data_IF_904623353471
#
_entry.id   IF_904623353471
#
_cell.length_a   1.000
_cell.length_b   1.000
_cell.length_c   1.000
_cell.angle_alpha   90.00
_cell.angle_beta   90.00
_cell.angle_gamma   90.00
#
_symmetry.space_group_name_H-M   'P 1'
#
loop_
_entity.id
_entity.type
_entity.pdbx_description
1 polymer ?
#
# COMPACT_ATOMS: atom_id res chain seq x y z
N UNK A 1 -14.89 -42.36 -15.61
CA UNK A 1 -14.94 -40.89 -15.25
C UNK A 1 -13.89 -40.51 -14.06
N UNK A 2 -12.71 -40.08 -14.41
CA UNK A 2 -11.50 -40.06 -13.09
C UNK A 2 -12.30 -38.73 -12.17
N UNK A 3 -12.77 -38.67 -11.31
CA UNK A 3 -13.11 -37.81 -10.41
C UNK A 3 -11.78 -37.60 -10.20
N UNK A 4 -11.58 -35.73 -10.46
CA UNK A 4 -10.55 -34.88 -10.25
C UNK A 4 -10.30 -35.63 -8.45
N UNK A 5 -9.69 -35.52 -7.87
CA UNK A 5 -9.64 -35.18 -6.43
C UNK A 5 -8.99 -33.38 -6.23
N UNK A 6 -10.09 -33.21 -5.19
CA UNK A 6 -9.41 -31.33 -4.88
C UNK A 6 -8.36 -31.27 -4.58
N UNK A 7 -7.68 -31.14 -5.62
CA UNK A 7 -6.09 -30.48 -5.06
C UNK A 7 -5.74 -30.14 -4.05
N UNK A 8 -6.61 -28.70 -3.69
CA UNK A 8 -6.59 -27.79 -2.30
C UNK A 8 -6.43 -28.39 -1.26
N UNK A 9 -7.48 -29.41 -0.81
CA UNK A 9 -7.17 -29.92 0.77
C UNK A 9 -5.61 -30.57 0.52
N UNK A 10 -5.23 -31.43 -0.41
CA UNK A 10 -3.90 -31.82 -0.23
C UNK A 10 -2.75 -30.85 0.24
N UNK A 11 -2.85 -30.09 -0.99
CA UNK A 11 -1.49 -28.24 -0.87
C UNK A 11 -1.72 -27.62 0.50
N UNK A 12 -3.10 -27.61 1.17
CA UNK A 12 -2.91 -26.77 2.12
C UNK A 12 -2.61 -27.63 3.59
N UNK A 13 -2.91 -28.98 3.16
CA UNK A 13 -1.99 -29.53 4.52
C UNK A 13 -0.83 -29.73 4.14
N UNK A 14 -0.05 -29.34 3.11
CA UNK A 14 1.29 -29.39 3.02
C UNK A 14 1.62 -28.08 3.31
N UNK A 15 1.15 -26.81 3.06
CA UNK A 15 1.39 -25.68 3.86
C UNK A 15 1.64 -25.45 5.05
N UNK A 16 0.81 -26.38 5.73
CA UNK A 16 0.63 -26.24 7.55
C UNK A 16 1.52 -27.01 8.16
N UNK A 17 2.12 -27.73 7.01
CA UNK A 17 3.51 -29.03 7.49
C UNK A 17 4.51 -27.74 7.45
N UNK A 18 4.37 -26.88 6.51
CA UNK A 18 6.04 -26.65 5.77
C UNK A 18 6.06 -24.88 5.86
N UNK A 19 4.86 -25.01 6.20
CA UNK A 19 5.18 -22.98 6.42
C UNK A 19 4.54 -22.89 7.54
N UNK A 20 5.34 -22.14 8.39
CA UNK A 20 5.32 -21.47 9.80
C UNK A 20 4.04 -20.33 10.44
N UNK A 21 2.61 -20.88 11.23
CA UNK A 21 1.78 -20.70 11.37
C UNK A 21 1.56 -19.00 11.56
N UNK A 22 2.83 -18.19 11.91
CA UNK A 22 3.13 -16.97 11.77
C UNK A 22 2.87 -16.26 10.20
N UNK A 23 3.10 -17.12 8.58
CA UNK A 23 2.67 -16.53 7.46
C UNK A 23 1.07 -16.86 7.79
N UNK A 24 0.00 -16.20 7.97
CA UNK A 24 -1.59 -16.02 6.99
C UNK A 24 -1.33 -16.53 5.72
N UNK A 25 -2.24 -17.07 5.46
CA UNK A 25 -3.11 -16.63 4.26
C UNK A 25 -4.45 -16.71 4.30
N UNK A 26 -4.80 -15.62 4.10
CA UNK A 26 -6.29 -14.55 4.54
C UNK A 26 -7.44 -15.75 3.76
N UNK A 27 -6.97 -16.24 2.32
CA UNK A 27 -7.96 -17.33 1.86
C UNK A 27 -7.63 -18.65 1.40
N UNK A 28 -8.40 -19.50 2.37
CA UNK A 28 -7.95 -21.07 1.90
C UNK A 28 -7.87 -21.35 0.59
N UNK A 29 -7.14 -20.89 -0.24
CA UNK A 29 -7.22 -21.26 -1.83
C UNK A 29 -5.55 -21.35 -2.22
N UNK A 30 -5.20 -22.16 -2.84
CA UNK A 30 -4.13 -22.08 -4.10
C UNK A 30 -4.24 -21.99 -5.27
N UNK A 31 -3.70 -21.01 -5.83
CA UNK A 31 -3.44 -20.53 -7.03
C UNK A 31 -2.67 -21.38 -8.00
N UNK A 32 -2.96 -21.40 -9.17
CA UNK A 32 -2.43 -22.36 -10.17
C UNK A 32 -2.51 -20.90 -10.73
N UNK A 33 -3.25 -20.02 -11.92
CA UNK A 33 -2.51 -19.00 -12.80
C UNK A 33 -3.77 -17.90 -12.40
N UNK A 34 -3.28 -16.55 -13.22
CA UNK A 34 -3.79 -15.29 -12.78
C UNK A 34 -3.66 -14.95 -14.35
N UNK A 35 -4.47 -13.65 -14.32
CA UNK A 35 -4.70 -12.79 -15.73
C UNK A 35 -5.50 -11.81 -14.99
N UNK A 36 -5.02 -10.46 -15.77
CA UNK A 36 -5.96 -9.14 -15.58
C UNK A 36 -6.23 -9.21 -14.48
N UNK A 37 -7.62 -9.08 -13.96
CA UNK A 37 -8.14 -8.92 -12.33
C UNK A 37 -8.47 -10.49 -12.06
N UNK A 38 -8.33 -11.55 -12.97
CA UNK A 38 -8.92 -12.73 -12.51
C UNK A 38 -7.53 -13.90 -12.01
N UNK A 39 -8.49 -14.44 -10.86
CA UNK A 39 -7.36 -16.09 -10.31
C UNK A 39 -8.15 -16.99 -10.34
N UNK A 40 -7.97 -18.50 -10.95
CA UNK A 40 -7.92 -19.84 -11.37
C UNK A 40 -7.27 -20.38 -9.93
N UNK A 41 -7.86 -21.02 -9.10
CA UNK A 41 -6.85 -22.17 -8.54
C UNK A 41 -7.14 -23.22 -8.90
N UNK A 42 -5.87 -24.59 -8.16
CA UNK A 42 -5.57 -25.69 -8.67
C UNK A 42 -6.65 -26.31 -9.20
N UNK A 43 -7.66 -26.24 -8.30
CA UNK A 43 -9.07 -26.99 -8.93
C UNK A 43 -9.59 -26.74 -10.19
N UNK A 44 -9.46 -25.27 -10.93
CA UNK A 44 -9.71 -24.77 -11.75
C UNK A 44 -10.96 -23.48 -11.57
N UNK A 45 -11.37 -23.39 -10.46
CA UNK A 45 -12.08 -22.43 -10.16
C UNK A 45 -11.71 -20.66 -9.88
N UNK A 46 -12.69 -20.32 -10.56
CA UNK A 46 -12.09 -18.93 -11.07
C UNK A 46 -12.81 -17.40 -9.71
N UNK A 47 -11.98 -16.35 -9.76
CA UNK A 47 -11.92 -15.69 -8.70
C UNK A 47 -11.74 -14.16 -9.39
N UNK A 48 -12.91 -13.59 -9.06
CA UNK A 48 -12.63 -11.46 -9.02
C UNK A 48 -11.27 -11.90 -8.17
N UNK A 49 -10.09 -10.68 -8.67
CA UNK A 49 -8.82 -10.56 -7.59
C UNK A 49 -9.22 -8.90 -7.46
N UNK A 50 -10.08 -8.87 -6.06
CA UNK A 50 -10.22 -7.23 -5.53
C UNK A 50 -8.93 -7.12 -4.58
N UNK A 51 -8.19 -8.03 -4.26
CA UNK A 51 -6.81 -7.63 -3.54
C UNK A 51 -5.71 -7.54 -4.06
N UNK A 52 -5.53 -7.50 -5.86
CA UNK A 52 -4.58 -7.04 -6.35
C UNK A 52 -3.11 -7.49 -5.59
N UNK A 53 -3.00 -9.05 -5.09
CA UNK A 53 -1.76 -9.18 -4.26
C UNK A 53 -1.41 -8.07 -3.11
N UNK A 54 -2.14 -7.48 -2.55
CA UNK A 54 -2.57 -6.28 -1.33
C UNK A 54 -1.92 -4.99 -1.60
N UNK A 55 -2.73 -4.56 -2.81
CA UNK A 55 -2.43 -3.56 -4.19
C UNK A 55 -1.13 -3.18 -4.63
N UNK A 56 -0.49 -4.27 -5.37
CA UNK A 56 0.74 -4.64 -5.93
C UNK A 56 0.44 -4.80 -7.78
N UNK A 57 -1.13 -4.96 -7.91
CA UNK A 57 -1.46 -5.40 -9.66
C UNK A 57 -1.92 -4.54 -9.68
N UNK A 58 -1.57 -3.12 -9.90
CA UNK A 58 -2.31 -1.99 -10.73
C UNK A 58 -2.93 -1.91 -12.03
N UNK A 59 -1.67 -2.89 -12.68
CA UNK A 59 -2.05 -2.93 -13.93
C UNK A 59 -2.26 -4.70 -14.36
N UNK A 60 -3.10 -5.39 -13.02
CA UNK A 60 -3.10 -6.63 -13.32
C UNK A 60 -2.26 -7.47 -13.40
N UNK A 61 -2.73 -9.12 -13.21
CA UNK A 61 -1.86 -10.18 -13.15
C UNK A 61 -1.17 -9.95 -14.44
N UNK A 62 0.02 -10.60 -15.32
CA UNK A 62 0.53 -11.04 -16.57
C UNK A 62 0.26 -9.85 -17.24
N UNK A 63 0.28 -8.71 -16.67
CA UNK A 63 0.57 -7.64 -17.86
C UNK A 63 1.21 -7.66 -19.06
N UNK A 64 0.72 -7.76 -20.35
CA UNK A 64 1.61 -8.65 -21.79
C UNK A 64 2.91 -7.66 -21.56
N UNK A 65 2.97 -6.63 -21.69
CA UNK A 65 4.12 -5.46 -21.50
C UNK A 65 5.26 -6.34 -20.46
N UNK A 66 4.80 -6.04 -19.62
CA UNK A 66 5.86 -6.51 -18.32
C UNK A 66 6.28 -8.14 -18.77
N UNK A 67 5.32 -8.80 -19.00
CA UNK A 67 5.93 -9.87 -19.50
C UNK A 67 7.14 -9.99 -20.20
N UNK A 68 6.95 -9.31 -21.86
CA UNK A 68 7.67 -8.92 -22.74
C UNK A 68 9.11 -8.62 -22.26
N UNK A 69 8.59 -7.13 -21.60
CA UNK A 69 10.44 -6.33 -20.99
C UNK A 69 11.38 -7.29 -19.88
N UNK A 70 10.60 -8.40 -19.12
CA UNK A 70 11.14 -9.18 -18.32
C UNK A 70 11.75 -10.23 -19.16
N UNK A 71 10.81 -11.01 -20.16
CA UNK A 71 11.55 -12.05 -21.04
C UNK A 71 12.76 -11.45 -21.51
N UNK A 72 13.18 -10.45 -22.16
CA UNK A 72 13.77 -9.58 -22.71
C UNK A 72 15.18 -9.11 -21.99
N UNK A 73 14.78 -8.88 -21.05
CA UNK A 73 15.73 -8.27 -19.64
C UNK A 73 16.81 -9.75 -19.15
N UNK A 74 15.71 -10.90 -19.15
CA UNK A 74 16.65 -11.56 -18.46
C UNK A 74 17.65 -12.50 -20.02
N UNK A 75 17.22 -12.06 -20.74
CA UNK A 75 18.46 -12.45 -21.46
C UNK A 75 19.54 -11.39 -22.15
N UNK A 76 19.51 -10.69 -21.73
CA UNK A 76 20.62 -9.49 -21.23
C UNK A 76 21.65 -9.79 -19.50
N UNK A 77 20.61 -9.41 -18.87
CA UNK A 77 21.63 -9.38 -17.22
C UNK A 77 20.63 -9.68 -16.56
N UNK A 78 20.77 -10.69 -16.04
CA UNK A 78 19.61 -10.97 -14.52
C UNK A 78 19.77 -10.35 -13.38
N UNK A 79 21.15 -10.71 -12.72
CA UNK A 79 21.58 -10.16 -11.62
C UNK A 79 23.16 -9.72 -11.77
N UNK A 80 23.69 -8.24 -11.27
CA UNK A 80 25.13 -8.10 -11.53
C UNK A 80 25.52 -6.56 -10.36
N UNK A 81 24.63 -7.12 -9.27
CA UNK A 81 24.49 -5.83 -8.34
C UNK A 81 24.81 -4.70 -8.66
N UNK A 82 23.35 -3.42 -8.50
CA UNK A 82 24.37 -1.74 -8.94
C UNK A 82 25.64 -1.58 -7.97
N UNK A 83 25.78 -1.67 -7.03
CA UNK A 83 27.12 -1.34 -6.37
C UNK A 83 28.39 -1.77 -7.17
N UNK A 84 28.38 -2.84 -7.43
CA UNK A 84 29.61 -3.20 -8.36
C UNK A 84 29.53 -2.66 -9.73
N UNK A 85 28.34 -3.25 -10.51
CA UNK A 85 28.52 -2.30 -12.13
C UNK A 85 26.92 -1.79 -12.38
N UNK A 86 26.85 -0.54 -12.80
CA UNK A 86 25.74 -0.01 -13.29
C UNK A 86 25.13 -0.71 -14.58
N UNK A 87 23.54 -0.74 -14.50
CA UNK A 87 22.86 -1.00 -15.76
C UNK A 87 21.93 -0.16 -15.93
N UNK A 88 21.34 -0.33 -17.48
CA UNK A 88 20.88 1.05 -17.73
C UNK A 88 19.28 0.92 -17.31
N UNK A 89 18.87 -0.58 -17.42
CA UNK A 89 17.33 -0.19 -16.67
C UNK A 89 16.91 0.48 -15.35
N UNK A 90 18.20 0.11 -14.48
CA UNK A 90 18.21 1.26 -13.38
C UNK A 90 18.18 2.71 -13.42
N UNK A 91 19.26 3.28 -14.22
CA UNK A 91 19.35 4.37 -14.74
C UNK A 91 18.28 4.86 -15.07
N UNK A 92 17.61 4.32 -16.51
CA UNK A 92 16.41 4.98 -16.46
C UNK A 92 15.06 4.77 -15.64
N UNK A 93 14.65 4.16 -14.91
CA UNK A 93 13.99 4.22 -14.03
C UNK A 93 13.99 5.26 -13.09
N UNK A 94 15.45 5.41 -12.15
CA UNK A 94 15.89 6.61 -11.61
C UNK A 94 15.61 7.77 -12.18
N UNK A 95 15.56 7.86 -13.18
CA UNK A 95 15.27 8.93 -14.21
C UNK A 95 14.10 9.51 -13.89
N UNK A 96 13.03 8.64 -14.61
CA UNK A 96 11.78 8.65 -14.98
C UNK A 96 10.97 8.86 -13.38
N UNK A 97 11.24 8.55 -12.47
CA UNK A 97 10.88 8.56 -11.47
C UNK A 97 11.12 10.08 -10.46
N UNK A 98 11.99 10.70 -10.53
CA UNK A 98 12.85 11.88 -10.83
C UNK A 98 11.91 13.04 -11.30
N UNK A 99 11.73 12.89 -12.38
CA UNK A 99 10.98 13.67 -13.34
C UNK A 99 9.67 13.52 -13.11
N UNK A 100 8.94 12.05 -12.73
CA UNK A 100 8.03 12.45 -12.52
C UNK A 100 7.18 12.81 -10.83
N UNK A 101 8.00 12.94 -9.61
CA UNK A 101 8.17 13.55 -8.30
C UNK A 101 8.58 13.96 -7.78
N UNK A 102 9.85 14.70 -8.73
CA UNK A 102 10.99 16.00 -8.60
C UNK A 102 10.12 17.26 -8.40
N UNK A 103 9.38 17.21 -9.96
CA UNK A 103 8.67 18.65 -10.46
C UNK A 103 9.67 19.24 -10.89
N UNK A 104 10.11 20.40 -10.76
CA UNK A 104 11.91 21.73 -10.77
C UNK A 104 12.36 21.37 -9.71
N UNK A 105 12.61 20.67 -8.74
CA UNK A 105 13.06 20.71 -8.48
C UNK A 105 14.27 18.83 -8.51
N UNK A 106 15.27 19.33 -8.41
CA UNK A 106 16.36 18.42 -8.46
C UNK A 106 16.17 17.08 -7.75
N UNK A 107 15.77 15.40 -8.10
CA UNK A 107 15.39 14.40 -7.42
C UNK A 107 16.40 13.45 -7.59
N UNK A 108 16.64 12.44 -6.64
CA UNK A 108 17.25 11.40 -6.93
C UNK A 108 16.86 9.96 -6.40
N UNK A 109 17.26 8.88 -6.73
CA UNK A 109 16.55 7.41 -6.59
C UNK A 109 17.39 6.45 -6.11
N UNK A 110 17.27 6.16 -4.98
CA UNK A 110 18.10 4.97 -4.78
C UNK A 110 16.67 3.46 -4.85
N UNK A 111 17.27 2.36 -5.11
CA UNK A 111 16.01 0.89 -5.25
C UNK A 111 16.98 0.08 -4.00
N UNK A 112 15.77 -0.50 -3.93
CA UNK A 112 15.90 -1.49 -2.94
C UNK A 112 14.90 -2.60 -3.53
N UNK A 113 14.71 -3.93 -2.59
CA UNK A 113 13.64 -5.19 -2.62
C UNK A 113 12.55 -4.82 -2.00
N UNK A 114 12.07 -4.88 -0.86
CA UNK A 114 11.20 -4.31 -0.46
C UNK A 114 10.73 -2.88 0.12
N UNK A 115 9.34 -2.88 0.37
CA UNK A 115 8.79 -1.36 0.90
C UNK A 115 9.60 -1.17 2.30
N UNK A 116 9.62 -2.54 3.48
CA UNK A 116 10.15 -2.20 4.66
C UNK A 116 11.50 -1.50 4.21
N UNK A 117 12.32 -2.29 3.53
CA UNK A 117 13.67 -1.46 3.25
C UNK A 117 13.82 0.11 2.73
N UNK A 118 12.76 0.44 1.79
CA UNK A 118 12.50 1.58 1.38
C UNK A 118 12.15 2.02 2.62
N UNK A 119 11.20 1.95 3.83
CA UNK A 119 11.36 3.04 4.77
C UNK A 119 12.36 2.91 5.72
N UNK A 120 12.97 1.82 5.86
CA UNK A 120 14.38 2.29 6.52
C UNK A 120 15.49 2.83 6.40
N UNK A 121 15.56 2.82 4.55
CA UNK A 121 16.60 3.87 4.22
C UNK A 121 15.84 5.13 3.92
N UNK A 122 14.56 5.55 3.85
CA UNK A 122 14.39 6.99 3.94
C UNK A 122 14.71 7.60 5.33
N UNK A 123 14.15 6.27 6.27
CA UNK A 123 14.65 7.43 7.59
C UNK A 123 16.03 7.30 7.76
N UNK A 124 16.97 6.73 7.40
CA UNK A 124 18.59 6.32 7.46
C UNK A 124 19.14 7.33 6.64
N UNK A 125 17.92 8.00 5.43
CA UNK A 125 18.71 8.76 4.89
C UNK A 125 18.18 10.64 5.62
N UNK A 126 17.00 10.68 6.32
CA UNK A 126 16.69 11.85 6.78
C UNK A 126 17.27 12.10 7.75
N UNK A 127 18.03 10.78 8.62
CA UNK A 127 18.94 11.49 9.70
C UNK A 127 20.01 11.29 9.26
N UNK A 128 21.11 10.82 8.56
CA UNK A 128 21.97 11.61 8.15
C UNK A 128 21.91 13.00 7.94
N UNK A 129 21.09 13.17 6.94
CA UNK A 129 20.87 14.54 6.23
C UNK A 129 20.38 16.01 7.13
N UNK A 130 19.67 15.85 8.60
CA UNK A 130 19.34 16.43 9.79
C UNK A 130 20.27 16.24 10.92
N UNK A 131 21.01 15.18 10.87
CA UNK A 131 21.71 15.00 12.25
C UNK A 131 20.90 14.36 13.50
N UNK A 132 19.51 14.61 13.36
CA UNK A 132 19.22 14.30 14.09
C UNK A 132 18.37 12.51 14.34
N UNK A 133 17.56 12.43 15.56
CA UNK A 133 17.09 10.85 15.63
C UNK A 133 16.06 10.51 15.57
N UNK A 134 15.39 11.15 16.42
CA UNK A 134 13.65 10.75 16.20
C UNK A 134 13.00 11.05 15.10
N UNK A 135 11.97 10.36 15.32
CA UNK A 135 11.21 10.32 13.97
C UNK A 135 9.59 9.82 14.37
N UNK A 136 8.90 10.67 13.66
CA UNK A 136 7.22 11.26 13.94
C UNK A 136 6.39 10.16 13.18
N UNK A 137 5.53 9.13 13.64
CA UNK A 137 4.66 8.15 12.59
C UNK A 137 3.57 8.83 13.31
N UNK A 138 2.40 7.96 12.22
CA UNK A 138 1.07 8.07 12.63
C UNK A 138 0.01 6.79 13.59
N UNK A 139 -0.20 6.39 14.28
CA UNK A 139 -1.52 5.56 14.90
C UNK A 139 -2.10 5.52 13.49
N UNK A 140 -1.82 3.62 13.62
CA UNK A 140 -3.12 3.11 12.05
C UNK A 140 -1.95 3.37 11.01
N UNK A 141 -1.25 3.72 11.13
CA UNK A 141 -0.09 3.56 9.78
C UNK A 141 0.37 2.01 9.80
N UNK A 142 1.46 1.63 9.17
CA UNK A 142 2.05 0.66 8.51
C UNK A 142 2.79 0.58 7.51
N UNK A 143 4.16 0.82 8.09
CA UNK A 143 5.29 0.75 7.68
C UNK A 143 6.33 0.01 7.61
N UNK A 144 6.14 -1.30 7.49
CA UNK A 144 6.46 -2.94 7.30
C UNK A 144 7.05 -3.68 8.45
N UNK A 145 7.56 -4.80 8.20
CA UNK A 145 7.32 -5.59 9.27
C UNK A 145 9.17 -5.94 9.51
N UNK A 146 10.13 -4.92 9.27
CA UNK A 146 11.44 -5.27 10.17
C UNK A 146 11.56 -4.80 11.34
N UNK A 147 12.47 -5.08 12.02
CA UNK A 147 12.10 -3.74 13.73
C UNK A 147 12.07 -2.77 13.70
N UNK A 148 12.51 -1.58 12.92
CA UNK A 148 12.26 -0.31 12.17
C UNK A 148 11.27 0.19 11.94
N UNK A 149 10.73 -0.66 11.08
CA UNK A 149 9.27 -0.89 9.99
C UNK A 149 8.07 -0.98 11.26
N UNK A 150 8.16 -2.50 12.25
CA UNK A 150 7.04 -2.36 12.82
C UNK A 150 7.31 -1.47 14.20
N UNK A 151 8.49 -0.78 14.50
CA UNK A 151 8.23 0.42 15.59
C UNK A 151 7.34 1.56 15.11
N UNK A 152 7.64 2.09 13.65
CA UNK A 152 6.82 2.88 13.14
C UNK A 152 5.63 2.71 12.80
N UNK A 153 5.15 1.13 12.22
CA UNK A 153 3.69 0.97 12.65
C UNK A 153 2.93 1.35 13.53
N UNK A 154 2.13 1.66 13.83
CA UNK A 154 1.16 2.66 14.31
C UNK A 154 0.19 1.34 15.16
N UNK A 155 -0.32 -0.14 14.97
CA UNK A 155 -0.69 -0.94 15.31
C UNK A 155 0.06 -1.91 16.08
N UNK A 156 -0.28 -2.48 17.06
CA UNK A 156 0.16 -3.48 18.40
C UNK A 156 0.18 -4.91 17.52
N UNK A 157 -0.97 -5.30 16.97
CA UNK A 157 -1.55 -6.77 17.05
C UNK A 157 -1.87 -6.62 15.40
N UNK A 158 -1.64 -7.88 14.64
CA UNK A 158 -0.28 -8.74 15.11
C UNK A 158 1.38 -8.29 14.85
N UNK A 159 1.76 -7.20 14.80
CA UNK A 159 2.31 -6.34 14.33
C UNK A 159 4.01 -6.38 15.48
N UNK A 160 3.18 -5.99 16.62
CA UNK A 160 4.47 -5.74 17.52
C UNK A 160 4.36 -6.76 19.04
N UNK A 161 3.23 -7.92 18.99
CA UNK A 161 2.98 -8.39 20.09
C UNK A 161 4.41 -9.61 20.21
N UNK A 162 5.47 -9.40 21.60
CA UNK A 162 6.37 -10.59 21.66
C UNK A 162 7.17 -10.05 20.47
N UNK A 163 7.74 -9.27 19.69
CA UNK A 163 8.64 -8.46 19.16
C UNK A 163 9.68 -7.61 19.42
N UNK A 164 10.00 -6.84 20.64
CA UNK A 164 10.54 -6.35 21.12
C UNK A 164 11.62 -6.46 21.73
N UNK A 165 12.88 -5.80 22.04
CA UNK A 165 12.52 -4.44 22.05
C UNK A 165 12.36 -3.89 20.78
N UNK A 166 11.67 -2.43 20.75
CA UNK A 166 11.91 -2.02 19.64
C UNK A 166 12.89 -0.53 19.88
N UNK A 167 13.63 -0.24 18.32
CA UNK A 167 13.95 1.15 18.16
C UNK A 167 13.64 2.11 19.45
N UNK A 168 14.47 2.84 20.00
CA UNK A 168 14.14 3.92 20.37
C UNK A 168 14.10 5.29 19.62
N UNK A 169 13.68 6.09 20.05
CA UNK A 169 12.99 7.43 19.47
C UNK A 169 12.26 7.67 17.94
N UNK A 170 11.40 6.96 18.43
CA UNK A 170 9.79 6.74 17.68
C UNK A 170 8.63 6.99 18.06
N UNK A 171 7.76 8.26 17.85
CA UNK A 171 7.18 8.30 18.30
C UNK A 171 5.95 8.49 17.71
N UNK A 172 4.40 8.39 18.21
CA UNK A 172 3.23 8.44 17.74
C UNK A 172 2.07 9.11 17.83
N UNK A 173 1.72 10.07 16.52
CA UNK A 173 0.90 10.99 16.91
C UNK A 173 -0.35 10.63 16.26
N UNK A 174 -1.97 11.07 17.02
CA UNK A 174 -3.27 10.82 15.71
C UNK A 174 -3.53 10.72 14.48
N UNK A 175 -4.18 10.09 13.84
CA UNK A 175 -4.11 10.35 12.26
C UNK A 175 -5.45 10.97 12.28
N UNK A 176 -5.88 11.62 10.81
CA UNK A 176 -7.48 12.32 10.83
C UNK A 176 -8.38 11.07 10.79
N UNK A 177 -9.02 11.13 11.43
CA UNK A 177 -10.08 10.19 11.20
C UNK A 177 -11.95 10.57 11.36
N UNK A 178 -12.59 11.58 10.50
CA UNK A 178 -13.62 11.96 10.87
C UNK A 178 -14.70 10.66 11.26
N UNK A 179 -14.40 10.08 10.61
CA UNK A 179 -15.67 9.04 11.02
C UNK A 179 -15.78 8.64 12.23
N UNK A 180 -14.68 8.72 13.19
CA UNK A 180 -14.39 7.85 14.43
C UNK A 180 -13.79 9.50 15.66
N UNK A 181 -14.17 10.18 15.20
CA UNK A 181 -14.20 11.63 15.41
C UNK A 181 -12.75 12.15 16.11
N UNK A 182 -11.77 11.90 15.16
CA UNK A 182 -10.72 12.61 15.40
C UNK A 182 -10.43 13.58 14.31
N UNK A 183 -10.79 15.13 14.28
CA UNK A 183 -10.69 15.98 13.36
C UNK A 183 -8.92 16.19 13.07
N UNK A 184 -8.90 16.95 11.61
CA UNK A 184 -7.50 17.54 11.00
C UNK A 184 -6.96 18.40 12.51
N UNK A 185 -7.83 19.33 13.16
CA UNK A 185 -7.43 20.25 14.28
C UNK A 185 -6.95 19.18 15.27
N UNK A 186 -7.42 18.18 15.76
CA UNK A 186 -7.42 17.51 16.80
C UNK A 186 -5.85 16.90 16.81
N UNK A 187 -5.78 16.13 15.52
CA UNK A 187 -4.75 15.68 15.27
C UNK A 187 -3.44 16.58 15.24
N UNK A 188 -3.33 17.69 14.71
CA UNK A 188 -2.78 18.84 14.69
C UNK A 188 -1.88 19.39 15.37
N UNK A 189 -3.31 19.51 16.86
CA UNK A 189 -3.08 19.64 17.99
C UNK A 189 -2.33 18.76 19.01
N UNK A 190 -2.49 17.38 18.62
CA UNK A 190 -2.12 16.38 19.37
C UNK A 190 0.11 16.44 18.85
N UNK A 191 -0.62 16.58 17.78
CA UNK A 191 1.26 16.52 17.05
C UNK A 191 1.98 17.93 18.06
N UNK A 192 1.50 18.84 17.83
CA UNK A 192 1.97 20.28 18.50
C UNK A 192 2.16 19.82 20.31
N UNK A 193 1.20 19.11 20.79
CA UNK A 193 1.60 18.82 21.98
C UNK A 193 2.98 17.92 22.30
N UNK A 194 2.46 16.86 21.38
CA UNK A 194 3.87 16.12 20.89
C UNK A 194 5.17 16.70 21.41
N UNK A 195 5.15 17.52 20.08
CA UNK A 195 6.23 18.54 19.93
C UNK A 195 6.96 18.84 21.34
N UNK A 196 6.09 19.65 21.85
CA UNK A 196 6.21 20.30 23.55
C UNK A 196 6.57 19.56 24.52
N UNK A 197 6.07 18.18 24.80
CA UNK A 197 5.86 17.53 26.21
C UNK A 197 6.73 16.29 26.12
N UNK A 198 7.11 16.17 24.73
CA UNK A 198 7.68 14.55 24.74
C UNK A 198 8.97 14.67 23.82
N UNK A 199 8.95 15.38 22.79
CA UNK A 199 10.36 15.30 21.76
C UNK A 199 10.44 16.79 21.13
N UNK A 200 11.29 17.36 21.37
CA UNK A 200 11.50 18.90 20.67
C UNK A 200 11.75 18.84 19.29
N UNK A 201 10.80 19.88 18.74
CA UNK A 201 11.36 19.63 17.05
C UNK A 201 12.72 19.30 16.44
N UNK A 202 13.75 20.03 17.00
CA UNK A 202 15.29 20.53 16.92
C UNK A 202 16.19 18.63 16.93
N UNK A 203 15.05 17.95 17.64
CA UNK A 203 15.25 16.15 17.44
C UNK A 203 14.75 15.57 16.90
N UNK A 204 13.65 16.01 15.78
CA UNK A 204 12.92 15.44 15.22
C UNK A 204 13.80 15.19 13.88
N UNK A 205 14.11 14.41 13.20
CA UNK A 205 14.69 13.99 12.00
C UNK A 205 13.39 14.09 10.95
N UNK A 206 12.53 13.01 10.88
CA UNK A 206 11.39 12.97 9.60
C UNK A 206 9.94 12.56 10.57
N UNK A 207 8.70 12.87 10.17
CA UNK A 207 7.74 12.70 9.74
C UNK A 207 7.51 11.67 9.26
N UNK A 208 7.12 10.37 9.03
CA UNK A 208 6.55 10.07 8.01
C UNK A 208 5.12 9.34 7.84
N UNK A 209 4.21 9.64 6.72
CA UNK A 209 2.69 9.38 6.85
C UNK A 209 2.62 8.93 5.50
N UNK A 210 0.92 8.02 5.66
CA UNK A 210 0.55 7.47 4.40
C UNK A 210 0.13 8.29 3.82
N UNK A 211 -0.59 8.90 2.45
CA UNK A 211 -2.01 10.22 2.11
C UNK A 211 -2.94 9.13 2.42
N UNK A 212 -2.93 7.66 2.28
CA UNK A 212 -4.20 6.80 2.91
C UNK A 212 -3.70 5.82 3.51
N UNK A 213 -3.95 5.88 4.78
CA UNK A 213 -3.66 4.87 5.41
C UNK A 213 -4.29 3.68 4.77
N UNK A 214 -3.40 2.35 4.86
CA UNK A 214 -3.81 1.23 3.97
C UNK A 214 -4.94 0.04 5.19
N UNK A 215 -3.51 -0.60 5.72
CA UNK A 215 -3.87 -1.32 6.63
C UNK A 215 -4.76 -0.79 8.00
N UNK A 216 -4.21 0.49 8.37
CA UNK A 216 -4.89 1.13 9.26
C UNK A 216 -6.63 1.76 8.44
N UNK A 217 -6.97 1.06 7.75
CA UNK A 217 -8.39 1.42 7.11
C UNK A 217 -8.91 2.15 6.20
N UNK A 218 -8.25 2.10 4.93
CA UNK A 218 -8.33 3.17 3.89
C UNK A 218 -8.25 4.63 4.54
N UNK A 219 -7.75 4.95 5.13
CA UNK A 219 -8.18 6.67 5.78
C UNK A 219 -7.23 7.98 5.26
N UNK A 220 -7.93 8.45 3.86
CA UNK A 220 -7.62 9.06 3.29
C UNK A 220 -6.94 10.60 4.70
N UNK A 221 -5.47 11.31 4.20
CA UNK A 221 -5.56 12.39 5.14
C UNK A 221 -5.90 13.64 4.20
N UNK A 222 -7.06 14.27 5.31
CA UNK A 222 -7.63 15.68 4.39
C UNK A 222 -6.49 16.40 3.53
N UNK A 223 -6.59 17.34 3.00
CA UNK A 223 -6.06 17.69 1.72
C UNK A 223 -5.40 19.34 3.15
N UNK A 224 -6.29 19.77 3.76
CA UNK A 224 -5.38 20.78 4.90
C UNK A 224 -4.78 19.59 5.94
N UNK A 225 -5.04 18.99 5.78
CA UNK A 225 -3.90 18.46 6.74
C UNK A 225 -2.47 18.10 6.55
N UNK A 226 -2.71 17.67 5.27
CA UNK A 226 -0.97 17.33 4.68
C UNK A 226 -0.30 18.23 4.61
N UNK A 227 -1.04 19.51 3.89
CA UNK A 227 -0.35 20.97 3.84
C UNK A 227 0.32 21.95 4.62
N UNK A 228 -0.92 21.58 6.22
CA UNK A 228 -0.45 21.91 7.41
C UNK A 228 0.82 20.98 8.18
N UNK A 229 0.83 19.79 7.87
CA UNK A 229 1.93 19.11 8.16
C UNK A 229 3.25 19.10 7.11
N UNK A 230 3.04 20.04 5.96
CA UNK A 230 3.78 20.40 5.17
C UNK A 230 4.74 21.81 5.65
N UNK A 231 3.49 22.74 5.92
CA UNK A 231 4.46 23.61 6.70
C UNK A 231 4.58 23.39 8.32
N UNK A 232 4.75 23.05 8.69
CA UNK A 232 4.87 22.31 9.84
C UNK A 232 6.49 21.90 9.82
N UNK A 233 6.50 21.03 9.22
CA UNK A 233 7.92 19.90 8.81
C UNK A 233 9.01 21.33 8.19
N UNK A 234 8.51 22.35 7.32
CA UNK A 234 9.49 23.09 6.52
C UNK A 234 9.69 24.20 7.77
N UNK A 235 8.62 24.86 8.56
CA UNK A 235 9.38 25.86 9.72
C UNK A 235 10.11 24.87 10.71
N UNK A 236 10.30 23.69 10.91
CA UNK A 236 11.05 23.53 11.57
C UNK A 236 12.62 22.09 10.94
N UNK A 237 12.93 22.13 9.88
CA UNK A 237 13.69 21.76 9.03
C UNK A 237 13.56 20.20 9.58
N UNK A 238 12.34 19.89 9.62
CA UNK A 238 11.69 18.13 9.69
C UNK A 238 11.65 17.58 7.99
N UNK A 239 12.49 16.42 7.87
CA UNK A 239 12.00 15.80 6.21
C UNK A 239 10.61 15.20 6.68
N UNK A 240 9.96 15.29 5.81
CA UNK A 240 8.73 14.82 5.13
C UNK A 240 8.75 13.63 4.35
N UNK A 241 8.30 13.03 5.01
CA UNK A 241 8.61 11.40 4.15
C UNK A 241 6.95 11.16 3.79
N UNK A 242 6.48 11.27 2.89
CA UNK A 242 5.13 10.59 2.55
C UNK A 242 5.34 9.03 1.68
N UNK A 243 4.73 7.87 2.68
CA UNK A 243 4.97 6.80 2.34
C UNK A 243 3.85 6.36 1.07
N UNK A 244 4.46 6.39 -0.20
CA UNK A 244 3.53 5.95 -0.91
C UNK A 244 3.57 4.17 -1.38
N UNK A 245 4.12 3.68 -1.01
CA UNK A 245 4.28 2.11 -1.13
C UNK A 245 2.82 1.76 -1.36
N UNK A 246 1.23 2.22 -1.18
CA UNK A 246 0.07 1.38 -1.10
C UNK A 246 -0.53 2.58 -2.21
N UNK A 247 -0.32 4.10 -2.03
CA UNK A 247 -1.12 4.97 -2.68
C UNK A 247 -1.07 5.25 -4.26
N UNK A 248 0.82 5.00 -4.19
CA UNK A 248 1.42 5.38 -5.90
C UNK A 248 0.93 4.55 -6.78
N UNK A 249 1.37 5.25 -8.10
CA UNK A 249 1.11 4.49 -9.18
C UNK A 249 -0.27 4.18 -9.51
N UNK A 250 -1.38 5.26 -9.80
CA UNK A 250 -2.48 5.61 -10.13
C UNK A 250 -3.51 4.86 -9.12
N UNK A 251 -3.46 4.58 -7.55
CA UNK A 251 -4.28 4.14 -6.68
C UNK A 251 -5.31 4.57 -6.53
N UNK A 252 -5.05 5.98 -6.28
CA UNK A 252 -5.61 6.84 -5.77
C UNK A 252 -6.30 7.71 -6.90
N UNK A 253 -5.99 7.35 -8.06
CA UNK A 253 -6.60 8.48 -9.28
C UNK A 253 -5.46 9.18 -9.81
N UNK A 254 -4.33 9.67 -8.98
CA UNK A 254 -3.33 10.27 -9.05
C UNK A 254 -2.20 9.72 -8.87
N UNK A 255 -0.72 9.97 -10.10
CA UNK A 255 0.03 8.65 -9.78
C UNK A 255 0.76 8.69 -8.33
N UNK A 256 0.63 9.69 -7.46
CA UNK A 256 0.89 9.62 -5.93
C UNK A 256 0.06 10.46 -5.07
N UNK A 257 -0.38 9.73 -4.34
CA UNK A 257 -1.35 10.57 -3.25
C UNK A 257 -1.10 11.51 -3.10
N UNK A 258 -0.07 12.39 -2.37
CA UNK A 258 0.39 13.42 -2.43
C UNK A 258 -0.01 14.74 -3.28
N UNK A 259 -0.35 14.36 -4.44
CA UNK A 259 -0.43 15.16 -5.74
C UNK A 259 -2.03 15.68 -5.13
N UNK A 260 -2.75 15.24 -4.77
CA UNK A 260 -4.31 15.46 -3.95
C UNK A 260 -4.11 16.58 -3.11
N UNK A 261 -2.91 16.74 -2.39
CA UNK A 261 -2.94 17.96 -1.77
C UNK A 261 -2.18 19.31 -1.68
N UNK A 262 -1.03 18.75 -3.49
CA UNK A 262 -1.08 20.02 -3.97
C UNK A 262 0.37 19.99 -3.08
N UNK A 263 0.97 19.27 -2.38
CA UNK A 263 2.10 19.18 -1.72
C UNK A 263 3.52 18.98 -2.30
N UNK A 264 4.80 19.66 -1.57
CA UNK A 264 5.76 18.94 -2.43
C UNK A 264 6.83 18.17 -1.23
N UNK A 265 6.91 16.90 -1.20
CA UNK A 265 7.46 15.42 -0.07
C UNK A 265 9.53 15.93 -0.40
N UNK A 266 9.71 15.92 1.04
CA UNK A 266 11.16 16.20 0.80
C UNK A 266 11.73 14.77 0.36
N UNK A 267 11.17 13.26 1.02
CA UNK A 267 11.38 11.85 0.64
C UNK A 267 9.96 11.25 0.03
N UNK A 268 9.81 10.22 -1.37
CA UNK A 268 8.73 9.81 -1.37
C UNK A 268 9.19 7.86 -1.02
N UNK A 269 8.62 7.02 -0.63
CA UNK A 269 8.88 5.47 -0.51
C UNK A 269 7.84 4.84 -1.41
N UNK A 270 8.70 3.98 -2.31
CA UNK A 270 7.35 3.72 -3.42
C UNK A 270 8.03 1.83 -3.12
N UNK A 271 7.00 1.01 -4.29
CA UNK A 271 7.07 0.20 -4.08
C UNK A 271 5.99 -0.86 -4.87
N UNK A 272 5.41 -2.12 -4.84
CA UNK A 272 3.94 -3.18 -4.82
C UNK A 272 3.86 -2.72 -6.23
N UNK A 273 3.04 -1.22 -6.12
CA UNK A 273 2.57 -1.53 -7.92
C UNK A 273 3.65 -0.73 -8.99
N UNK A 274 4.57 -0.30 -8.37
CA UNK A 274 5.87 -0.14 -9.40
C UNK A 274 6.35 -1.15 -10.38
N UNK A 275 6.38 -2.39 -9.87
CA UNK A 275 6.78 -3.16 -10.77
C UNK A 275 6.11 -4.55 -10.87
N UNK A 276 4.43 -4.18 -11.08
CA UNK A 276 3.62 -4.86 -11.99
C UNK A 276 3.81 -7.01 -11.14
N UNK A 277 4.64 -6.69 -10.00
CA UNK A 277 4.28 -8.06 -9.40
C UNK A 277 5.90 -8.63 -8.82
N UNK A 278 6.82 -7.59 -9.31
CA UNK A 278 8.33 -8.31 -9.21
C UNK A 278 9.07 -7.48 -7.87
N UNK A 279 9.46 -7.77 -7.24
CA UNK A 279 10.29 -7.48 -5.85
C UNK A 279 11.07 -6.53 -6.48
N UNK A 280 10.38 -5.21 -5.85
CA UNK A 280 11.03 -4.05 -6.47
C UNK A 280 10.61 -2.68 -5.44
N UNK A 281 11.36 -1.77 -5.04
CA UNK A 281 10.97 -0.57 -3.72
C UNK A 281 12.29 0.44 -4.12
N UNK A 282 11.61 1.50 -3.74
CA UNK A 282 12.72 2.68 -3.61
C UNK A 282 12.36 3.72 -2.61
N UNK A 283 13.34 5.03 -2.87
CA UNK A 283 13.25 6.12 -1.75
C UNK A 283 13.31 7.18 -2.97
N UNK A 284 12.46 8.17 -3.70
CA UNK A 284 13.30 9.13 -4.23
C UNK A 284 13.16 10.47 -3.60
N UNK A 285 13.96 11.38 -3.61
CA UNK A 285 14.14 12.54 -3.19
C UNK A 285 14.64 13.79 -3.62
N UNK A 286 14.59 14.80 -2.51
CA UNK A 286 15.54 15.99 -2.98
C UNK A 286 17.12 15.70 -3.14
N UNK A 287 17.51 15.86 -3.99
CA UNK A 287 19.12 15.55 -4.37
C UNK A 287 19.83 15.92 -2.97
N UNK A 288 19.49 17.11 -2.26
CA UNK A 288 20.27 17.48 -1.36
C UNK A 288 20.32 16.47 0.12
N UNK A 289 18.80 15.72 -0.02
CA UNK A 289 18.87 14.78 1.09
C UNK A 289 19.32 13.67 0.86
N UNK A 290 19.07 12.95 -0.77
CA UNK A 290 19.54 11.58 -0.97
C UNK A 290 20.90 11.63 -0.94
N UNK A 291 22.05 12.94 -1.17
CA UNK A 291 23.10 12.89 -1.04
C UNK A 291 24.11 12.44 0.39
N UNK A 292 23.27 13.07 1.22
CA UNK A 292 23.66 12.94 2.73
C UNK A 292 24.09 12.09 3.51
N UNK A 293 23.71 10.56 2.87
CA UNK A 293 24.22 9.74 3.60
C UNK A 293 25.80 9.34 3.05
N UNK A 294 27.14 9.02 3.98
CA UNK A 294 28.18 8.93 3.40
C UNK A 294 28.36 7.89 1.99
N UNK A 295 28.96 7.93 0.52
CA UNK A 295 29.48 6.16 -0.12
C UNK A 295 29.55 5.45 0.71
N UNK A 296 28.48 4.29 -0.14
CA UNK A 296 28.78 3.01 0.26
C UNK A 296 27.61 3.07 1.91
N UNK A 297 26.70 3.99 2.11
CA UNK A 297 26.04 4.03 3.43
C UNK A 297 24.39 3.60 2.98
N UNK A 298 24.31 3.48 1.62
CA UNK A 298 22.93 2.44 0.94
C UNK A 298 23.18 1.47 0.02
N UNK A 299 22.45 0.77 0.25
CA UNK A 299 22.59 -0.39 -0.98
C UNK A 299 21.96 -1.73 -0.52
N UNK A 300 21.98 -2.66 -1.05
CA UNK A 300 21.61 -4.07 -1.19
C UNK A 300 22.06 -5.03 -2.11
N UNK A 301 22.36 -6.11 -1.87
CA UNK A 301 23.09 -6.86 -2.93
C UNK A 301 21.89 -6.90 -4.44
N UNK A 302 20.13 -7.23 -4.05
CA UNK A 302 19.57 -7.47 -5.01
C UNK A 302 18.49 -5.86 -5.19
N UNK A 303 18.75 -5.15 -4.15
CA UNK A 303 18.47 -3.87 -4.63
C UNK A 303 18.67 -2.93 -6.31
N UNK A 304 17.46 -3.11 -6.76
CA UNK A 304 16.86 -2.06 -7.80
C UNK A 304 17.22 -3.29 -9.23
N UNK A 305 17.25 -4.41 -8.89
CA UNK A 305 17.52 -5.47 -9.48
C UNK A 305 16.63 -5.35 -11.22
N UNK A 306 17.79 -6.23 -12.55
CA UNK A 306 17.97 -5.50 -13.25
C UNK A 306 16.92 -5.80 -13.67
N UNK A 307 15.54 -7.28 -13.64
CA UNK A 307 14.60 -7.59 -14.17
C UNK A 307 12.97 -6.68 -13.63
N UNK A 308 13.27 -6.35 -12.31
CA UNK A 308 12.46 -6.03 -11.65
C UNK A 308 12.41 -4.14 -12.25
N UNK A 309 13.59 -3.76 -12.40
CA UNK A 309 13.47 -2.52 -13.07
C UNK A 309 13.13 -2.04 -14.57
N UNK A 310 13.37 -3.02 -15.60
CA UNK A 310 12.53 -3.13 -16.96
C UNK A 310 11.18 -3.55 -16.36
N UNK A 311 10.71 -4.42 -15.45
CA UNK A 311 9.38 -4.14 -15.23
C UNK A 311 8.69 -3.28 -14.72
N UNK A 312 9.49 -2.30 -13.74
CA UNK A 312 8.72 -0.79 -13.28
C UNK A 312 8.83 -0.02 -14.65
N UNK A 313 9.77 0.12 -15.46
CA UNK A 313 9.73 0.65 -17.20
C UNK A 313 8.62 0.70 -17.80
N UNK A 314 8.03 -0.75 -18.13
CA UNK A 314 7.26 -1.54 -18.75
C UNK A 314 5.82 -0.87 -18.45
N UNK A 315 5.90 -1.07 -16.44
CA UNK A 315 4.13 -0.83 -15.83
C UNK A 315 4.11 1.15 -16.36
N UNK A 316 5.03 2.02 -16.31
CA UNK A 316 4.98 3.08 -16.28
C UNK A 316 4.27 3.67 -17.68
N UNK A 317 5.05 3.17 -19.24
CA UNK A 317 4.55 2.65 -20.60
C UNK A 317 3.59 2.16 -20.80
N UNK A 318 3.04 1.16 -19.80
CA UNK A 318 1.39 0.84 -19.53
C UNK A 318 0.56 2.11 -19.23
N UNK A 319 0.51 2.43 -17.91
CA UNK A 319 0.00 3.68 -17.93
C UNK A 319 -0.31 4.48 -18.79
N UNK A 320 0.55 5.21 -19.38
CA UNK A 320 0.77 6.01 -20.04
C UNK A 320 -0.20 5.68 -21.42
N UNK A 321 0.10 4.36 -21.65
CA UNK A 321 -0.48 4.19 -23.62
C UNK A 321 -1.78 3.75 -23.31
N UNK A 322 -2.19 3.05 -22.15
CA UNK A 322 -3.86 2.45 -21.79
C UNK A 322 -4.18 3.79 -21.27
N UNK A 323 -4.15 5.00 -20.66
CA UNK A 323 -4.68 6.09 -20.12
C UNK A 323 -5.38 5.50 -18.51
N UNK A 324 -4.55 4.43 -18.11
CA UNK A 324 -5.15 3.84 -16.72
C UNK A 324 -5.36 4.55 -15.46
N UNK A 325 -4.89 5.88 -15.17
CA UNK A 325 -5.48 6.84 -14.53
C UNK A 325 -6.41 7.07 -14.78
N UNK A 326 -6.95 7.79 -15.86
CA UNK A 326 -8.60 8.15 -16.23
C UNK A 326 -9.74 6.94 -16.02
N UNK A 327 -9.08 5.82 -16.80
CA UNK A 327 -9.79 4.56 -16.54
C UNK A 327 -10.17 4.06 -14.54
N UNK A 328 -8.90 4.13 -13.87
CA UNK A 328 -9.16 4.00 -12.84
C UNK A 328 -10.09 4.94 -11.82
N UNK A 329 -9.98 6.06 -12.15
CA UNK A 329 -10.90 7.20 -11.89
C UNK A 329 -12.55 6.99 -11.69
N UNK A 330 -12.79 6.44 -13.13
CA UNK A 330 -13.98 6.12 -13.84
C UNK A 330 -14.23 5.10 -13.16
N UNK A 331 -13.91 3.86 -13.11
CA UNK A 331 -14.02 1.98 -12.39
C UNK A 331 -13.54 2.58 -11.01
N UNK A 332 -13.23 3.64 -10.59
CA UNK A 332 -13.08 3.81 -9.07
C UNK A 332 -14.42 4.63 -8.75
N UNK A 333 -15.38 5.03 -9.26
CA UNK A 333 -16.66 6.13 -9.12
C UNK A 333 -17.48 5.39 -9.44
N UNK A 334 -17.74 4.08 -10.27
CA UNK A 334 -18.62 2.87 -10.55
C UNK A 334 -18.50 2.25 -9.31
N UNK A 335 -17.50 1.66 -9.07
CA UNK A 335 -17.44 1.15 -7.75
C UNK A 335 -18.08 1.57 -6.09
N UNK A 336 -17.30 2.79 -6.12
CA UNK A 336 -18.00 3.26 -4.85
C UNK A 336 -19.20 3.94 -4.99
N UNK A 337 -19.95 4.36 -6.14
CA UNK A 337 -21.56 4.34 -6.35
C UNK A 337 -22.29 3.16 -6.06
N UNK A 338 -21.84 1.55 -6.22
CA UNK A 338 -22.07 0.18 -6.16
C UNK A 338 -21.70 0.15 -4.84
N UNK A 339 -21.52 0.89 -4.11
CA UNK A 339 -20.94 0.55 -2.67
C UNK A 339 -21.58 1.27 -1.54
N UNK A 340 -22.44 2.60 -2.12
CA UNK A 340 -22.67 3.71 -1.36
C UNK A 340 -24.61 2.96 -1.47
N UNK A 341 -24.66 2.45 -2.79
CA UNK A 341 -25.77 1.75 -2.90
C UNK A 341 -26.32 0.56 -2.04
N UNK A 342 -25.51 -0.22 -1.05
CA UNK A 342 -25.48 -1.32 -0.12
C UNK A 342 -25.56 -0.74 0.68
N UNK A 343 -24.87 0.65 1.13
CA UNK A 343 -24.71 1.37 2.14
C UNK A 343 -26.43 1.56 2.43
N UNK A 344 -26.76 2.20 1.59
CA UNK A 344 -28.54 2.59 1.62
C UNK A 344 -29.24 1.84 2.08
N UNK A 345 -28.62 0.27 1.89
CA UNK A 345 -30.29 -0.71 2.09
C UNK A 345 -29.57 -1.23 3.40
N UNK A 346 -28.37 -1.61 3.59
CA UNK A 346 -27.55 -2.12 5.07
C UNK A 346 -26.93 -1.37 5.73
N UNK A 347 -27.66 -0.46 6.78
CA UNK A 347 -27.44 0.05 7.83
C UNK A 347 -25.80 -0.44 8.46
N UNK A 348 -26.03 -1.63 9.06
CA UNK A 348 -24.65 -2.40 9.03
C UNK A 348 -23.41 -1.85 8.76
N UNK A 349 -23.01 -1.12 7.07
CA UNK A 349 -22.08 -0.51 6.27
C UNK A 349 -22.21 0.55 7.04
N UNK A 350 -21.77 1.25 7.88
CA UNK A 350 -21.59 2.60 8.80
C UNK A 350 -20.60 3.56 7.90
N UNK A 351 -19.63 3.50 7.06
CA UNK A 351 -19.07 4.04 5.96
C UNK A 351 -19.03 3.43 4.70
N UNK A 352 -18.87 4.58 3.82
CA UNK A 352 -17.89 3.91 2.43
C UNK A 352 -17.38 5.31 2.52
N UNK A 353 -15.72 4.49 2.24
CA UNK A 353 -14.95 5.80 2.28
C UNK A 353 -13.72 5.50 1.23
N UNK A 354 -12.63 6.27 0.65
CA UNK A 354 -11.66 5.86 0.34
C UNK A 354 -11.17 7.11 -1.18
N UNK A 355 -10.21 6.47 -2.07
CA UNK A 355 -9.64 7.77 -3.01
C UNK A 355 -9.24 7.22 -4.45
N UNK A 356 -10.18 7.48 -5.30
CA UNK A 356 -9.83 6.76 -6.92
C UNK A 356 -9.88 5.19 -6.63
N UNK A 357 -9.28 4.16 -7.25
CA UNK A 357 -9.65 3.05 -7.04
C UNK A 357 -9.01 2.03 -5.28
N UNK A 358 -8.56 2.76 -4.74
CA UNK A 358 -8.47 2.61 -3.67
C UNK A 358 -10.20 2.68 -2.13
N UNK A 359 -10.97 1.94 -1.90
CA UNK A 359 -12.36 2.04 -1.35
C UNK A 359 -12.57 1.11 -0.24
N UNK A 360 -13.23 1.64 0.80
CA UNK A 360 -13.56 -0.14 1.74
C UNK A 360 -14.83 0.44 2.12
N UNK A 361 -15.40 -0.39 2.79
CA UNK A 361 -16.81 -0.52 3.70
C UNK A 361 -16.07 -0.43 4.83
N UNK A 362 -16.76 0.34 6.12
CA UNK A 362 -16.54 -0.20 7.68
C UNK A 362 -18.01 -0.70 7.74
N UNK A 363 -17.58 -1.95 8.67
CA UNK A 363 -18.57 -2.48 9.01
C UNK A 363 -19.04 -2.40 10.36
N UNK A 364 -20.48 -1.93 10.61
CA UNK A 364 -21.09 -1.53 12.39
C UNK A 364 -21.63 -2.88 13.37
N UNK A 365 -22.11 -2.73 14.44
CA UNK A 365 -23.01 -3.88 15.02
C UNK A 365 -24.12 -2.58 15.48
N UNK A 366 -23.87 -1.55 15.69
CA UNK A 366 -25.17 -0.40 15.72
C UNK A 366 -24.67 0.51 15.38
N UNK A 367 -25.60 1.75 15.27
CA UNK A 367 -25.74 2.86 14.45
C UNK A 367 -25.32 3.76 15.29
N UNK A 368 -25.68 3.99 16.65
CA UNK A 368 -25.52 5.10 17.58
C UNK A 368 -23.72 5.50 18.34
N UNK A 369 -23.22 4.28 18.48
CA UNK A 369 -21.84 3.94 19.08
C UNK A 369 -21.12 3.75 18.16
N UNK A 370 -21.71 3.03 16.79
CA UNK A 370 -20.68 2.64 15.17
C UNK A 370 -19.48 1.70 15.87
N UNK A 371 -20.06 0.64 16.70
CA UNK A 371 -19.24 -0.27 17.34
C UNK A 371 -18.87 -1.10 15.95
N UNK A 372 -17.49 -1.24 15.96
CA UNK A 372 -16.81 -2.05 15.23
C UNK A 372 -17.70 -3.54 15.37
N UNK A 373 -17.84 -4.13 13.49
CA UNK A 373 -18.30 -5.19 13.75
C UNK A 373 -16.89 -6.20 12.74
N UNK A 374 -16.28 -6.57 13.58
CA UNK A 374 -15.40 -7.92 12.64
C UNK A 374 -15.87 -9.31 12.94
N UNK A 375 -16.55 -9.47 13.22
CA UNK A 375 -17.03 -11.09 12.82
C UNK A 375 -17.94 -10.94 11.86
N UNK A 376 -19.10 -10.16 11.33
CA UNK A 376 -19.69 -9.72 10.22
C UNK A 376 -18.95 -9.74 9.43
N UNK A 377 -17.77 -8.54 9.24
CA UNK A 377 -16.75 -8.66 8.22
C UNK A 377 -15.99 -9.99 7.60
N UNK A 378 -15.59 -10.81 8.58
CA UNK A 378 -14.63 -11.85 8.36
C UNK A 378 -15.93 -13.06 7.43
N UNK A 379 -17.02 -13.14 7.91
CA UNK A 379 -18.33 -13.58 7.32
C UNK A 379 -18.56 -13.64 6.19
N UNK A 380 -18.79 -11.84 6.30
CA UNK A 380 -18.98 -11.47 4.59
C UNK A 380 -17.43 -11.55 3.38
N UNK A 381 -16.32 -11.62 4.29
CA UNK A 381 -15.44 -11.87 3.58
C UNK A 381 -14.99 -13.32 2.93
N UNK A 382 -15.82 -14.76 3.42
CA UNK A 382 -15.70 -15.87 3.47
C UNK A 382 -16.68 -16.42 2.33
N UNK A 383 -18.22 -15.05 2.36
CA UNK A 383 -19.44 -15.08 1.68
C UNK A 383 -19.22 -14.67 0.35
N UNK A 384 -18.31 -13.73 0.32
CA UNK A 384 -17.81 -13.20 -1.16
C UNK A 384 -16.73 -14.29 -2.03
N UNK A 385 -15.57 -14.91 -1.21
CA UNK A 385 -14.86 -16.21 -1.65
C UNK A 385 -15.42 -16.90 -2.21
N UNK A 386 -16.99 -17.29 -1.64
CA UNK A 386 -17.50 -18.92 -1.87
C UNK A 386 -18.00 -18.18 -3.60
N UNK A 387 -18.60 -16.91 -3.42
CA UNK A 387 -19.22 -16.59 -4.23
C UNK A 387 -18.02 -15.88 -5.81
N UNK A 388 -17.02 -16.54 -5.18
CA UNK A 388 -16.23 -16.14 -6.23
C UNK A 388 -14.79 -15.08 -6.16
N UNK A 389 -15.32 -13.80 -5.51
CA UNK A 389 -14.45 -12.27 -5.21
C UNK A 389 -13.94 -12.67 -3.98
N UNK A 390 -12.56 -11.96 -4.22
CA UNK A 390 -11.84 -11.98 -3.16
C UNK A 390 -11.46 -10.85 -2.93
N UNK A 391 -11.60 -10.74 -1.63
CA UNK A 391 -11.89 -9.18 -0.57
C UNK A 391 -10.98 -9.45 0.47
N UNK A 392 -10.57 -8.37 1.02
CA UNK A 392 -9.87 -8.59 2.71
C UNK A 392 -9.96 -7.37 3.57
N UNK A 393 -9.72 -7.80 5.17
CA UNK A 393 -10.02 -7.30 5.80
C UNK A 393 -8.75 -6.09 6.42
N UNK A 394 -9.15 -4.61 6.87
CA UNK A 394 -8.40 -4.41 7.18
C UNK A 394 -8.88 -3.17 8.33
N UNK A 395 -8.04 -2.28 8.85
CA UNK A 395 -8.44 -1.06 9.95
C UNK A 395 -7.93 -1.74 11.25
N UNK A 396 -7.83 -1.03 12.33
CA UNK A 396 -7.54 -1.24 13.28
C UNK A 396 -8.38 -2.20 14.23
N UNK A 397 -9.40 -2.42 13.94
CA UNK A 397 -10.43 -3.71 14.55
C UNK A 397 -10.85 -3.67 13.42
N UNK A 398 -9.74 -4.75 12.52
CA UNK A 398 -10.68 -5.56 11.35
C UNK A 398 -12.13 -5.56 10.61
N UNK A 399 -12.67 -4.33 11.27
CA UNK A 399 -13.98 -4.56 10.79
C UNK A 399 -13.92 -3.56 9.57
N UNK A 400 -12.86 -3.11 8.61
CA UNK A 400 -13.23 -2.58 7.39
C UNK A 400 -12.70 -3.59 6.16
N UNK A 401 -13.99 -3.76 4.85
CA UNK A 401 -13.69 -4.73 4.30
C UNK A 401 -12.91 -3.36 2.84
N UNK A 402 -11.78 -3.84 2.19
CA UNK A 402 -11.43 -2.93 1.46
C UNK A 402 -11.05 -3.45 0.23
N UNK A 403 -11.05 -2.76 -0.93
CA UNK A 403 -11.23 -3.52 -2.36
C UNK A 403 -10.06 -2.48 -3.28
N UNK A 404 -9.18 -3.19 -3.56
CA UNK A 404 -7.47 -2.95 -4.48
C UNK A 404 -7.89 -3.81 -5.70
N UNK A 405 -8.84 -3.59 -6.26
CA UNK A 405 -8.85 -4.06 -7.88
C UNK A 405 -7.87 -3.67 -8.62
N UNK A 406 -7.01 -4.93 -9.61
CA UNK A 406 -6.45 -3.75 -11.00
C UNK A 406 -7.33 -2.42 -11.61
N UNK A 407 -6.45 -1.75 -12.20
CA UNK A 407 -7.21 -0.77 -12.69
C UNK A 407 -7.53 -1.20 -14.12
N UNK A 408 -7.32 -2.44 -14.84
CA UNK A 408 -7.73 -2.83 -15.82
C UNK A 408 -8.96 -3.47 -15.87
N UNK A 409 -9.39 -4.14 -14.57
CA UNK A 409 -11.20 -4.69 -14.30
C UNK A 409 -11.64 -3.70 -15.19
N UNK A 410 -12.40 -4.95 -15.56
CA UNK A 410 -13.83 -4.12 -16.61
C UNK A 410 -14.86 -3.73 -15.83
N UNK A 411 -16.27 -3.40 -16.72
CA UNK A 411 -17.60 -2.91 -15.75
C UNK A 411 -18.11 -3.51 -15.34
N UNK A 412 -18.05 -5.03 -16.66
CA UNK A 412 -19.05 -6.57 -16.03
C UNK A 412 -18.44 -6.70 -14.39
N UNK A 413 -17.03 -6.85 -14.67
CA UNK A 413 -16.24 -7.18 -13.44
C UNK A 413 -16.73 -6.70 -11.95
N UNK A 414 -16.55 -5.45 -12.19
CA UNK A 414 -17.13 -4.45 -11.05
C UNK A 414 -18.35 -4.50 -10.73
N UNK A 415 -19.66 -5.14 -11.38
CA UNK A 415 -20.83 -5.11 -11.64
C UNK A 415 -21.17 -6.89 -10.93
N UNK A 416 -20.52 -7.79 -11.36
CA UNK A 416 -20.41 -9.16 -10.69
C UNK A 416 -20.30 -9.31 -9.69
N UNK A 417 -19.10 -8.26 -9.39
CA UNK A 417 -18.84 -8.20 -7.95
C UNK A 417 -19.05 -7.45 -7.00
N UNK A 418 -19.61 -6.57 -7.18
CA UNK A 418 -20.71 -6.04 -6.33
C UNK A 418 -22.49 -7.05 -6.18
N UNK A 419 -22.88 -7.56 -7.29
CA UNK A 419 -23.89 -8.48 -7.24
C UNK A 419 -23.44 -9.80 -6.31
N UNK A 420 -22.05 -10.32 -6.11
CA UNK A 420 -21.62 -11.24 -5.21
C UNK A 420 -21.64 -10.36 -3.79
N UNK A 421 -21.11 -9.58 -3.75
CA UNK A 421 -21.08 -8.75 -2.76
C UNK A 421 -22.83 -8.77 -1.59
N UNK A 422 -23.60 -7.83 -2.52
CA UNK A 422 -24.36 -7.54 -2.72
C UNK A 422 -25.48 -9.47 -2.03
N UNK A 423 -25.39 -10.38 -2.71
CA UNK A 423 -25.43 -11.45 -2.35
C UNK A 423 -24.75 -12.20 -0.94
N UNK A 424 -23.87 -12.21 -0.66
CA UNK A 424 -23.30 -12.35 0.49
C UNK A 424 -23.18 -11.52 1.78
N UNK A 425 -24.23 -9.95 1.39
CA UNK A 425 -24.67 -9.55 2.75
C UNK A 425 -25.81 -10.42 2.79
N UNK A 426 -26.43 -10.44 2.35
CA UNK A 426 -28.44 -10.93 2.31
C UNK A 426 -27.45 -12.49 3.12
N UNK A 427 -26.95 -13.28 2.82
CA UNK A 427 -26.15 -14.85 3.78
C UNK A 427 -26.09 -14.11 4.98
N UNK A 428 -25.69 -13.47 5.10
CA UNK A 428 -25.00 -12.76 6.46
C UNK A 428 -25.65 -12.09 7.53
N UNK A 429 -26.53 -11.17 6.89
CA UNK A 429 -27.58 -10.65 7.90
C UNK A 429 -28.96 -11.42 8.10
N UNK A 430 -29.46 -12.17 7.56
CA UNK A 430 -30.22 -13.49 7.66
C UNK A 430 -29.91 -14.33 8.67
#
# INVERSE_FOLDING_TARGET
MNSKVDETPHLLRQRDQFVPRGLVTAHPLVIDRAQGAELWDVDGKRYLDFVGGIGVLNIGHNHPKVVAAVQAQLQKVSHACFQVVAYKPYLDLAQRLCEMIGGQEAYKAAFFTSGAEAVENAIKIARAHTNRSAVIAFRGGFHGRTLLGTTLTGMSQPYKQNFGPFAPEVFHTPYPNAYRGVSSDMALKALDELLATQVAAERVAAIIIEPVQGDGGFLAAPVEFLQALRALTEKHGIVLILDEIQTGFGRTGKWFGFQHAGIQPDLVTVAKSLAGGLPLSGVVGKAAIMDAPLPGGLGGTYGGNALSCAAALAVIDAFEQEQLLARGEALGERLRQGLLRLQARHWQIGDVRGSGFMLALELIKDDEARTPDADLNQRLIDEARIGGLLVIKCGVYRNVLRFLAPLVTTEEQIDEALQILDGALARVLN
#
